data_IF_344970291826
#
_entry.id   IF_344970291826
#
_cell.length_a   1.000
_cell.length_b   1.000
_cell.length_c   1.000
_cell.angle_alpha   90.00
_cell.angle_beta   90.00
_cell.angle_gamma   90.00
#
_symmetry.space_group_name_H-M   'P 1'
#
loop_
_entity.id
_entity.type
_entity.pdbx_description
1 polymer ?
#
# COMPACT_ATOMS: atom_id res chain seq x y z
N UNK A 1 16.97 -3.84 49.23
CA UNK A 1 17.90 -3.61 47.95
C UNK A 1 18.06 -4.40 47.36
N UNK A 2 17.81 -3.99 46.00
CA UNK A 2 18.65 -4.39 44.61
C UNK A 2 19.10 -4.81 44.05
N UNK A 3 19.79 -6.10 43.40
CA UNK A 3 21.36 -6.37 43.71
C UNK A 3 21.47 -5.78 42.05
N UNK A 4 22.65 -5.24 41.59
CA UNK A 4 22.82 -4.02 40.09
C UNK A 4 23.10 -5.07 39.15
N UNK A 5 23.94 -6.85 39.98
CA UNK A 5 23.82 -7.87 39.20
C UNK A 5 22.48 -8.41 38.26
N UNK A 6 21.70 -8.17 39.23
CA UNK A 6 20.29 -8.89 38.70
C UNK A 6 19.44 -8.23 37.83
N UNK A 7 19.75 -6.75 37.47
CA UNK A 7 18.89 -5.84 36.82
C UNK A 7 19.94 -5.66 35.35
N UNK A 8 21.23 -5.93 35.44
CA UNK A 8 21.82 -6.05 34.34
C UNK A 8 21.55 -7.24 33.30
N UNK A 9 21.59 -9.03 34.01
CA UNK A 9 21.91 -9.53 33.74
C UNK A 9 20.04 -9.95 33.39
N UNK A 10 18.80 -8.97 33.99
CA UNK A 10 17.63 -8.90 33.76
C UNK A 10 17.32 -8.16 32.15
N UNK A 11 18.30 -6.84 32.03
CA UNK A 11 18.09 -6.33 30.74
C UNK A 11 18.69 -7.21 29.52
N UNK A 12 19.98 -7.66 29.96
CA UNK A 12 20.71 -8.62 28.62
C UNK A 12 19.29 -9.62 28.35
N UNK A 13 19.13 -10.51 29.55
CA UNK A 13 18.01 -11.00 29.12
C UNK A 13 16.81 -10.70 27.92
N UNK A 14 16.73 -9.31 28.49
CA UNK A 14 15.27 -8.87 27.83
C UNK A 14 15.93 -8.54 26.05
N UNK A 15 17.28 -8.23 26.05
CA UNK A 15 17.13 -7.11 24.96
C UNK A 15 18.07 -8.80 23.67
N UNK A 16 17.86 -9.77 24.60
CA UNK A 16 18.19 -10.99 23.70
C UNK A 16 16.53 -11.35 23.40
N UNK A 17 15.76 -10.90 24.04
CA UNK A 17 14.39 -11.32 23.80
C UNK A 17 13.57 -10.24 23.59
N UNK A 18 13.82 -9.54 22.67
CA UNK A 18 13.44 -8.82 21.39
C UNK A 18 13.23 -9.74 20.14
N UNK A 19 11.87 -9.70 19.91
CA UNK A 19 11.69 -10.52 18.82
C UNK A 19 12.64 -9.69 17.40
N UNK A 20 13.15 -10.37 17.01
CA UNK A 20 13.33 -10.17 15.72
C UNK A 20 12.16 -10.32 14.82
N UNK A 21 11.57 -8.93 14.63
CA UNK A 21 10.46 -9.05 14.18
C UNK A 21 10.66 -9.14 12.30
N UNK A 22 10.29 -10.41 11.57
CA UNK A 22 10.21 -10.83 10.74
C UNK A 22 9.39 -10.13 9.84
N UNK A 23 10.50 -9.16 9.53
CA UNK A 23 9.47 -7.95 8.16
C UNK A 23 9.04 -9.32 7.25
N UNK A 24 7.67 -9.19 6.56
CA UNK A 24 7.06 -9.75 5.95
C UNK A 24 6.41 -8.82 4.58
N UNK A 25 6.53 -9.91 3.28
CA UNK A 25 6.20 -8.90 2.10
C UNK A 25 4.94 -8.40 2.41
N UNK A 26 4.54 -6.93 1.84
CA UNK A 26 3.04 -7.32 1.43
C UNK A 26 3.09 -7.06 0.06
N UNK A 27 1.57 -7.17 -0.20
CA UNK A 27 1.17 -7.55 -1.46
C UNK A 27 0.01 -7.09 -2.07
N UNK A 28 -0.49 -6.08 -1.65
CA UNK A 28 -1.43 -5.59 -2.04
C UNK A 28 -1.60 -4.67 -3.07
N UNK A 29 -1.79 -4.56 -3.68
CA UNK A 29 -1.47 -3.84 -5.05
C UNK A 29 -2.24 -2.30 -5.06
N UNK A 30 -3.12 -2.33 -4.31
CA UNK A 30 -3.70 -1.02 -4.10
C UNK A 30 -2.91 -0.12 -3.42
N UNK A 31 -2.13 -0.19 -2.04
CA UNK A 31 -1.57 0.44 -1.23
C UNK A 31 -0.27 0.58 -2.09
N UNK A 32 -0.01 1.68 -1.66
CA UNK A 32 1.86 2.45 -1.68
C UNK A 32 2.62 2.00 -1.09
N UNK A 33 2.34 1.07 0.17
CA UNK A 33 3.50 -0.05 0.61
C UNK A 33 3.67 -1.21 -0.04
N UNK A 34 2.93 -1.56 -1.34
CA UNK A 34 3.21 -2.87 -2.03
C UNK A 34 4.46 -3.06 -2.66
N UNK A 35 4.80 -4.43 -2.36
CA UNK A 35 6.27 -4.79 -2.51
C UNK A 35 7.12 -4.21 -1.42
N UNK A 36 6.59 -3.71 -0.14
CA UNK A 36 7.48 -3.30 1.11
C UNK A 36 7.68 -4.48 2.05
N UNK A 37 8.79 -4.66 2.72
CA UNK A 37 8.74 -5.28 3.58
C UNK A 37 8.22 -4.73 5.17
N UNK A 38 7.04 -5.30 5.47
CA UNK A 38 6.15 -4.49 6.54
C UNK A 38 6.33 -5.15 7.82
N UNK A 39 6.01 -5.04 9.11
CA UNK A 39 5.86 -6.02 10.25
C UNK A 39 4.12 -5.80 10.13
N UNK A 40 3.78 -7.28 11.11
CA UNK A 40 2.76 -7.60 10.67
C UNK A 40 1.67 -6.27 11.38
N UNK A 41 2.05 -5.62 12.43
CA UNK A 41 1.15 -4.25 12.77
C UNK A 41 1.10 -3.61 11.76
N UNK A 42 2.09 -2.86 11.36
CA UNK A 42 2.14 -1.59 10.13
C UNK A 42 0.98 -2.13 8.82
N UNK A 43 1.40 -3.88 8.44
CA UNK A 43 0.42 -4.52 7.16
C UNK A 43 -1.01 -4.15 8.07
N UNK A 44 -1.07 -5.24 9.44
CA UNK A 44 -2.78 -4.82 9.36
C UNK A 44 -3.52 -3.48 9.66
N UNK A 45 -2.49 -2.49 10.07
CA UNK A 45 -2.81 -0.84 9.82
C UNK A 45 -3.12 -0.49 8.70
N UNK A 46 -2.45 -0.60 7.56
CA UNK A 46 -2.66 -0.35 6.53
C UNK A 46 -3.41 -0.85 5.83
N UNK A 47 -3.79 -2.53 5.89
CA UNK A 47 -4.99 -3.16 5.56
C UNK A 47 -6.12 -2.99 5.71
N UNK A 48 -6.57 -2.34 6.98
CA UNK A 48 -8.00 -1.94 7.80
C UNK A 48 -8.16 -0.36 6.68
N UNK A 49 -7.46 0.12 6.26
CA UNK A 49 -7.83 1.42 5.63
C UNK A 49 -8.68 1.16 4.43
N UNK A 50 -7.98 -0.05 3.78
CA UNK A 50 -8.58 -0.47 2.27
C UNK A 50 -9.37 -1.61 2.61
N UNK A 51 -10.19 -0.96 1.53
CA UNK A 51 -11.55 -2.26 1.45
C UNK A 51 -11.08 -3.38 0.22
N UNK A 52 -11.02 -4.41 0.87
CA UNK A 52 -10.66 -5.47 0.44
C UNK A 52 -9.52 -6.33 0.76
N UNK A 53 -8.76 -5.35 1.38
CA UNK A 53 -7.69 -5.90 2.41
C UNK A 53 -7.91 -6.92 2.75
N UNK A 54 -7.30 -8.08 2.47
CA UNK A 54 -6.81 -9.32 3.69
C UNK A 54 -5.79 -9.23 4.00
N UNK A 55 -5.02 -9.48 5.95
CA UNK A 55 -3.46 -9.25 6.00
C UNK A 55 -3.24 -10.91 5.88
N UNK A 56 -3.43 -12.07 5.99
CA UNK A 56 -4.04 -13.18 5.64
C UNK A 56 -3.20 -13.81 3.77
N UNK A 57 -3.93 -12.98 3.35
CA UNK A 57 -4.10 -12.99 1.88
C UNK A 57 -3.25 -12.30 1.24
N UNK A 58 -2.60 -11.16 1.84
CA UNK A 58 -1.90 -10.06 1.12
C UNK A 58 -0.18 -10.05 1.66
N UNK A 59 -0.37 -10.71 2.63
CA UNK A 59 0.62 -10.77 3.38
C UNK A 59 1.55 -11.70 3.49
N UNK A 60 3.07 -12.53 2.72
CA UNK A 60 3.70 -13.46 2.71
C UNK A 60 4.52 -13.14 3.63
N UNK A 61 5.19 -14.67 3.89
CA UNK A 61 5.72 -15.17 5.09
C UNK A 61 7.73 -14.93 4.59
N UNK A 62 7.73 -14.64 3.43
CA UNK A 62 9.06 -14.01 3.04
C UNK A 62 9.18 -12.81 2.36
N UNK A 63 9.92 -12.43 2.33
CA UNK A 63 10.92 -11.13 1.71
C UNK A 63 10.24 -10.56 0.82
N UNK A 64 10.25 -9.69 0.49
CA UNK A 64 9.76 -8.90 -0.84
C UNK A 64 11.12 -9.35 -2.03
N UNK A 65 12.38 -9.03 -1.55
CA UNK A 65 13.18 -9.44 -3.29
C UNK A 65 13.22 -10.61 -3.24
N UNK A 66 12.03 -11.39 -2.56
CA UNK A 66 12.37 -13.06 -2.94
C UNK A 66 11.07 -13.24 -4.15
N UNK A 67 9.85 -12.63 -3.99
CA UNK A 67 9.23 -12.44 -4.68
C UNK A 67 9.29 -12.57 -6.42
N UNK A 68 8.88 -12.71 -7.03
CA UNK A 68 8.97 -12.30 -8.49
C UNK A 68 7.81 -11.29 -8.84
N UNK A 69 6.65 -10.90 -8.08
CA UNK A 69 5.97 -10.02 -8.45
C UNK A 69 6.49 -8.84 -7.98
N UNK A 70 7.40 -8.76 -6.97
CA UNK A 70 8.22 -7.18 -6.49
C UNK A 70 9.79 -7.51 -6.97
N UNK A 71 9.98 -7.66 -7.80
CA UNK A 71 11.02 -7.20 -8.90
C UNK A 71 10.81 -6.17 -9.70
N UNK A 72 11.66 -4.72 -9.60
CA UNK A 72 11.05 -3.66 -10.26
C UNK A 72 11.58 -4.12 -11.97
N UNK A 73 10.44 -3.89 -12.93
CA UNK A 73 10.82 -4.06 -14.53
C UNK A 73 10.23 -2.65 -15.06
N UNK A 74 10.63 -2.74 -16.19
CA UNK A 74 9.96 -2.03 -17.54
C UNK A 74 8.60 -2.28 -17.96
N UNK A 75 7.94 -2.14 -17.39
CA UNK A 75 6.25 -2.74 -17.83
C UNK A 75 5.89 -1.85 -19.32
N UNK A 76 5.06 -3.22 -20.05
CA UNK A 76 5.09 -2.91 -21.52
C UNK A 76 4.00 -2.11 -21.78
N UNK A 77 3.13 -1.95 -20.72
CA UNK A 77 2.04 -1.02 -20.81
C UNK A 77 1.89 -0.17 -20.54
N UNK A 78 2.92 1.08 -19.56
CA UNK A 78 3.19 1.92 -19.41
C UNK A 78 4.67 3.04 -19.78
N UNK A 79 5.33 1.56 -20.27
CA UNK A 79 6.87 2.49 -20.07
C UNK A 79 7.63 2.91 -18.94
N UNK A 80 6.94 2.66 -17.76
CA UNK A 80 7.70 3.31 -16.64
C UNK A 80 7.93 1.91 -16.01
N UNK A 81 9.52 2.14 -15.02
CA UNK A 81 9.98 1.10 -14.07
C UNK A 81 8.92 0.56 -12.85
N UNK A 82 7.96 -0.32 -12.77
CA UNK A 82 7.23 -0.70 -11.81
C UNK A 82 7.25 -2.43 -11.16
N UNK A 83 6.69 -2.61 -9.92
CA UNK A 83 6.80 -3.58 -9.55
C UNK A 83 6.11 -4.92 -10.72
N UNK A 84 6.62 -6.25 -10.93
CA UNK A 84 6.41 -6.87 -11.95
C UNK A 84 4.65 -7.18 -11.55
N UNK A 85 4.05 -7.33 -10.15
CA UNK A 85 2.91 -7.81 -9.94
C UNK A 85 2.02 -6.34 -10.59
N UNK A 86 2.51 -5.25 -11.02
CA UNK A 86 1.70 -3.93 -11.32
C UNK A 86 1.83 -3.92 -12.74
N UNK A 87 2.20 -4.83 -13.81
CA UNK A 87 2.69 -4.90 -14.92
C UNK A 87 2.32 -6.00 -15.55
N UNK A 88 0.62 -5.51 -16.08
CA UNK A 88 -0.42 -6.19 -16.60
C UNK A 88 -0.08 -7.16 -18.03
N UNK A 89 0.93 -6.73 -18.75
CA UNK A 89 1.60 -7.10 -19.66
C UNK A 89 2.63 -7.63 -19.82
N UNK A 90 3.22 -7.37 -18.36
CA UNK A 90 4.61 -7.91 -18.32
C UNK A 90 6.37 -7.09 -18.21
N UNK A 91 7.16 -7.93 -18.68
CA UNK A 91 8.30 -6.84 -18.98
C UNK A 91 8.33 -6.47 -20.17
N UNK A 92 9.07 -5.38 -20.32
CA UNK A 92 9.46 -4.93 -21.94
C UNK A 92 10.76 -6.15 -22.06
N UNK A 93 10.51 -6.94 -23.77
CA UNK A 93 11.56 -7.38 -24.04
C UNK A 93 12.50 -7.39 -24.55
N UNK A 94 12.05 -5.27 -25.42
CA UNK A 94 13.38 -5.18 -25.87
C UNK A 94 13.39 -3.54 -25.75
N UNK A 95 14.79 -2.77 -25.38
CA UNK A 95 14.57 -1.68 -24.63
C UNK A 95 14.23 -0.70 -25.97
N UNK A 96 13.91 -0.97 -27.27
CA UNK A 96 13.69 -0.48 -28.21
C UNK A 96 11.69 0.00 -28.06
N UNK A 97 11.82 -0.99 -27.22
CA UNK A 97 9.76 -1.19 -26.78
C UNK A 97 9.12 0.18 -26.51
N UNK A 98 10.10 0.93 -25.79
CA UNK A 98 9.27 1.98 -25.33
C UNK A 98 10.03 3.75 -26.01
N UNK A 99 10.51 2.92 -26.89
CA UNK A 99 11.15 4.38 -27.78
C UNK A 99 10.08 5.06 -28.53
N UNK A 100 10.33 6.24 -29.24
CA UNK A 100 9.12 6.54 -30.11
C UNK A 100 8.97 6.22 -31.57
N UNK A 101 9.05 5.92 -32.40
CA UNK A 101 9.00 5.16 -34.10
C UNK A 101 8.06 5.08 -34.77
N UNK A 102 8.11 4.36 -36.03
CA UNK A 102 7.30 4.29 -37.09
C UNK A 102 6.78 3.21 -36.89
N UNK A 103 4.81 2.96 -36.44
CA UNK A 103 4.05 1.97 -37.01
C UNK A 103 3.80 1.87 -39.05
N UNK A 104 3.82 0.73 -39.28
CA UNK A 104 3.34 0.66 -40.48
C UNK A 104 2.16 -0.76 -40.12
N UNK A 105 0.74 -0.67 -40.42
CA UNK A 105 -0.16 -1.52 -40.69
C UNK A 105 -0.42 -2.03 -42.53
N UNK A 106 -0.67 -2.75 -42.49
CA UNK A 106 -0.73 -3.23 -44.21
C UNK A 106 -2.52 -3.69 -44.03
N UNK A 107 -3.37 -2.59 -44.52
CA UNK A 107 -4.68 -2.94 -45.08
C UNK A 107 -5.33 -3.09 -46.22
N UNK A 108 -5.73 -4.14 -46.86
CA UNK A 108 -6.15 -4.32 -48.31
C UNK A 108 -5.50 -3.76 -48.76
N UNK A 109 -4.33 -3.90 -49.43
CA UNK A 109 -2.99 -3.17 -50.36
C UNK A 109 -2.50 -1.74 -50.16
N UNK A 110 -3.07 -1.20 -48.93
CA UNK A 110 -2.61 -0.14 -48.57
C UNK A 110 -1.58 0.11 -47.33
N UNK A 111 -0.73 0.69 -47.29
CA UNK A 111 0.61 0.66 -45.98
C UNK A 111 0.04 2.32 -45.49
N UNK A 112 -0.61 1.78 -44.48
CA UNK A 112 -1.00 3.31 -43.18
C UNK A 112 0.37 3.06 -42.57
N UNK A 113 0.85 4.67 -42.35
CA UNK A 113 1.67 4.56 -41.52
C UNK A 113 2.06 5.74 -39.82
N UNK A 114 2.37 5.76 -38.72
CA UNK A 114 1.83 6.46 -38.44
C UNK A 114 3.07 6.80 -37.12
N UNK A 115 3.56 7.91 -36.56
CA UNK A 115 4.35 8.13 -35.45
C UNK A 115 3.87 7.65 -34.32
N UNK A 116 4.31 6.44 -33.59
CA UNK A 116 3.92 6.44 -32.26
C UNK A 116 4.81 6.56 -30.89
N UNK A 117 4.09 6.71 -30.02
CA UNK A 117 5.34 6.88 -29.12
C UNK A 117 6.14 5.71 -28.20
N UNK A 118 5.45 4.20 -28.25
CA UNK A 118 6.12 3.28 -28.42
C UNK A 118 5.46 2.29 -29.02
N UNK A 119 6.14 0.70 -29.14
CA UNK A 119 5.40 -0.27 -29.73
C UNK A 119 4.39 -0.73 -28.97
N UNK A 120 3.59 -0.66 -28.36
CA UNK A 120 2.43 -1.37 -27.74
C UNK A 120 1.03 -0.19 -28.43
N UNK A 121 1.23 1.08 -28.26
CA UNK A 121 0.21 2.06 -29.61
C UNK A 121 0.49 1.41 -30.38
N UNK A 122 1.66 1.13 -31.47
CA UNK A 122 1.67 0.31 -32.80
C UNK A 122 0.66 -1.13 -32.12
N UNK A 123 0.85 -1.87 -31.36
CA UNK A 123 -0.02 -3.17 -31.33
C UNK A 123 -1.25 -2.68 -31.28
N UNK A 124 -1.56 -1.70 -29.88
CA UNK A 124 -3.26 -1.26 -29.85
C UNK A 124 -4.18 -0.72 -31.25
N UNK A 125 -2.77 -0.08 -32.15
CA UNK A 125 -3.48 0.41 -33.29
C UNK A 125 -3.78 -0.77 -34.29
N UNK A 126 -2.51 -1.70 -34.79
CA UNK A 126 -2.65 -2.87 -35.25
C UNK A 126 -4.45 -3.77 -34.64
N UNK A 127 -4.82 -4.25 -33.31
CA UNK A 127 -5.41 -5.06 -32.83
C UNK A 127 -6.77 -3.91 -33.69
N UNK A 128 -7.25 -2.38 -33.47
CA UNK A 128 -8.55 -1.80 -33.36
C UNK A 128 -8.86 -1.95 -34.86
N UNK A 129 -7.53 -1.91 -36.05
CA UNK A 129 -8.10 -2.36 -37.18
C UNK A 129 -7.71 -3.35 -37.70
N UNK A 130 -7.65 -4.70 -36.90
CA UNK A 130 -8.08 -6.16 -37.32
C UNK A 130 -7.23 -6.53 -38.44
N UNK A 131 -6.07 -5.60 -38.22
CA UNK A 131 -4.65 -6.12 -39.52
C UNK A 131 -3.88 -7.59 -38.48
N UNK A 132 -3.43 -8.44 -39.02
CA UNK A 132 -2.91 -9.54 -38.42
C UNK A 132 -1.68 -9.29 -38.10
N UNK A 133 -0.67 -8.15 -39.07
CA UNK A 133 0.48 -8.07 -38.23
C UNK A 133 0.52 -6.71 -38.58
N UNK A 134 1.94 -6.03 -37.97
CA UNK A 134 2.20 -4.69 -37.79
C UNK A 134 3.66 -4.87 -38.14
N UNK A 135 4.33 -3.73 -38.70
CA UNK A 135 5.81 -3.32 -38.35
C UNK A 135 6.24 -1.76 -37.51
N UNK A 136 7.36 -2.03 -36.97
CA UNK A 136 7.49 -0.98 -35.75
C UNK A 136 9.45 -1.04 -36.18
N UNK A 137 9.55 0.49 -36.50
CA UNK A 137 10.93 1.04 -36.41
C UNK A 137 10.50 2.48 -35.56
N UNK A 138 11.80 2.17 -34.53
CA UNK A 138 12.21 2.98 -33.89
C UNK A 138 13.40 3.95 -34.32
N UNK A 139 13.21 3.83 -35.07
CA UNK A 139 15.18 4.39 -36.24
C UNK A 139 14.36 5.89 -36.91
N UNK A 140 12.90 5.49 -37.26
CA UNK A 140 12.28 6.56 -38.19
C UNK A 140 12.33 7.83 -37.55
N UNK A 141 12.43 8.59 -38.29
CA UNK A 141 11.58 10.09 -37.68
C UNK A 141 10.61 10.32 -38.04
N UNK A 142 9.48 11.00 -37.55
CA UNK A 142 8.21 11.50 -38.26
C UNK A 142 8.47 11.97 -39.16
N UNK A 143 8.85 12.52 -39.97
CA UNK A 143 9.13 12.95 -41.32
C UNK A 143 9.24 12.12 -42.02
N UNK A 144 10.09 10.98 -41.55
CA UNK A 144 10.81 9.80 -42.86
C UNK A 144 9.31 8.61 -42.41
N UNK A 145 8.45 8.78 -41.63
CA UNK A 145 7.57 8.26 -41.18
C UNK A 145 5.92 8.04 -42.15
N UNK A 146 5.92 9.66 -42.73
CA UNK A 146 5.37 9.83 -43.14
C UNK A 146 5.69 9.99 -44.84
N UNK A 147 6.61 9.93 -45.27
CA UNK A 147 7.23 10.17 -46.43
C UNK A 147 7.48 8.52 -47.20
N UNK A 148 7.63 7.12 -46.25
CA UNK A 148 7.62 6.55 -46.53
C UNK A 148 5.92 5.60 -46.62
N UNK A 149 5.50 6.59 -46.34
CA UNK A 149 3.72 5.32 -46.22
C UNK A 149 3.38 5.87 -47.89
N UNK A 150 3.62 7.51 -48.18
CA UNK A 150 2.65 7.98 -49.05
C UNK A 150 3.71 7.38 -50.27
N UNK A 151 4.93 6.97 -50.58
CA UNK A 151 5.26 6.32 -51.49
C UNK A 151 4.97 4.53 -51.25
N UNK A 152 4.36 4.33 -50.75
CA UNK A 152 3.68 3.07 -50.38
C UNK A 152 4.69 2.15 -49.81
N UNK A 153 5.43 2.56 -49.76
CA UNK A 153 6.92 1.51 -49.05
C UNK A 153 7.13 0.64 -48.13
N UNK A 154 7.30 -0.42 -47.91
CA UNK A 154 7.94 -0.95 -46.48
C UNK A 154 9.14 -0.42 -45.85
N UNK A 155 8.56 -0.01 -44.42
CA UNK A 155 9.40 0.64 -43.69
C UNK A 155 10.69 -0.62 -43.43
N UNK A 156 11.49 -0.78 -42.99
CA UNK A 156 12.27 -1.24 -42.72
C UNK A 156 12.51 -1.62 -41.38
N UNK A 157 11.65 -2.99 -40.84
CA UNK A 157 11.30 -3.51 -39.62
C UNK A 157 11.10 -4.87 -39.32
N UNK A 158 10.94 -5.41 -38.18
CA UNK A 158 10.47 -6.90 -38.67
C UNK A 158 8.77 -6.62 -38.14
N UNK A 159 8.54 -8.18 -39.16
CA UNK A 159 6.83 -8.37 -39.03
C UNK A 159 6.23 -8.49 -37.60
N UNK A 160 5.87 -7.94 -37.16
CA UNK A 160 5.46 -8.56 -35.73
C UNK A 160 3.80 -9.23 -36.11
N UNK A 161 3.85 -10.24 -35.93
CA UNK A 161 2.47 -10.87 -35.74
C UNK A 161 1.87 -10.66 -34.29
N UNK A 162 0.67 -10.54 -34.80
CA UNK A 162 -0.69 -10.09 -33.55
C UNK A 162 -1.17 -11.74 -32.91
N UNK A 163 -1.08 -12.10 -31.78
CA UNK A 163 -1.67 -12.91 -31.40
C UNK A 163 -2.73 -13.35 -31.55
N UNK A 164 -3.39 -14.27 -32.63
CA UNK A 164 -4.73 -14.46 -32.90
C UNK A 164 -4.95 -14.52 -31.68
N UNK A 165 -6.56 -13.73 -31.74
CA UNK A 165 -7.67 -14.14 -30.58
C UNK A 165 -8.07 -15.50 -30.56
N UNK A 166 -7.43 -16.37 -30.08
CA UNK A 166 -8.27 -17.36 -29.87
C UNK A 166 -9.45 -17.40 -29.32
N UNK A 167 -10.61 -17.61 -30.00
CA UNK A 167 -11.73 -17.98 -29.28
C UNK A 167 -11.82 -18.70 -28.03
N UNK A 168 -10.88 -18.29 -26.96
CA UNK A 168 -10.59 -18.87 -25.73
C UNK A 168 -12.48 -19.07 -25.00
N UNK A 169 -13.08 -20.23 -25.04
CA UNK A 169 -14.36 -20.33 -24.72
C UNK A 169 -13.71 -20.59 -22.94
N UNK A 170 -13.97 -19.48 -22.18
CA UNK A 170 -14.04 -19.15 -20.40
C UNK A 170 -14.33 -20.66 -20.02
N UNK A 171 -13.03 -21.57 -19.39
CA UNK A 171 -13.44 -22.69 -18.72
C UNK A 171 -12.81 -22.90 -17.35
N UNK A 172 -12.87 -21.93 -16.51
CA UNK A 172 -12.83 -22.58 -15.33
C UNK A 172 -11.31 -22.78 -14.76
N UNK A 173 -10.81 -21.83 -14.27
CA UNK A 173 -9.20 -22.20 -13.60
C UNK A 173 -9.57 -21.22 -12.52
N UNK A 174 -9.84 -21.99 -11.23
CA UNK A 174 -10.11 -21.54 -10.05
C UNK A 174 -10.26 -22.19 -8.60
N UNK A 175 -10.15 -23.45 -8.59
CA UNK A 175 -9.96 -24.85 -8.22
C UNK A 175 -8.91 -24.84 -7.50
N UNK A 176 -7.66 -24.64 -7.44
CA UNK A 176 -6.22 -25.64 -7.14
C UNK A 176 -5.28 -24.78 -6.22
N UNK A 177 -5.91 -24.15 -5.44
CA UNK A 177 -4.97 -23.45 -4.36
C UNK A 177 -5.67 -22.93 -2.83
N UNK A 178 -5.73 -23.78 -2.16
CA UNK A 178 -6.25 -23.96 -0.47
C UNK A 178 -5.74 -25.46 0.20
N UNK A 179 -4.66 -25.98 0.30
CA UNK A 179 -4.10 -26.77 1.15
C UNK A 179 -3.19 -26.93 2.43
N UNK A 180 -2.44 -25.55 2.39
CA UNK A 180 -1.11 -25.52 3.23
C UNK A 180 -1.53 -25.23 4.62
N UNK A 181 -2.48 -24.33 5.30
CA UNK A 181 -2.70 -23.77 6.49
C UNK A 181 -2.65 -24.57 7.95
N UNK A 182 -3.25 -25.62 7.55
CA UNK A 182 -3.54 -26.80 8.63
C UNK A 182 -2.68 -27.66 9.37
N UNK A 183 -1.49 -27.66 8.78
CA UNK A 183 -0.26 -28.47 9.55
C UNK A 183 0.20 -27.38 10.25
N UNK A 184 0.80 -26.41 9.93
CA UNK A 184 1.45 -25.29 10.64
C UNK A 184 1.02 -24.73 12.38
N UNK A 185 -0.50 -24.83 12.43
CA UNK A 185 -1.13 -24.77 13.79
C UNK A 185 -1.36 -25.87 14.88
N UNK A 186 -1.19 -27.23 13.79
CA UNK A 186 -1.13 -28.55 15.24
C UNK A 186 0.30 -28.40 15.57
N UNK A 187 1.61 -27.91 15.11
CA UNK A 187 2.92 -27.89 15.69
C UNK A 187 3.02 -27.05 16.79
N UNK A 188 2.18 -25.75 16.89
CA UNK A 188 2.18 -25.05 18.13
C UNK A 188 1.63 -25.81 18.78
N UNK A 189 0.41 -26.50 18.78
CA UNK A 189 -0.27 -26.82 19.93
C UNK A 189 0.62 -28.14 20.49
N UNK A 190 1.43 -29.18 20.11
CA UNK A 190 1.94 -29.16 20.65
C UNK A 190 3.21 -28.79 21.30
N UNK A 191 4.07 -28.10 20.83
CA UNK A 191 5.11 -27.23 21.57
C UNK A 191 4.33 -26.47 22.68
N UNK A 192 3.46 -25.78 22.99
CA UNK A 192 2.45 -25.41 24.27
C UNK A 192 2.45 -26.45 25.27
N UNK A 193 2.07 -27.78 25.07
CA UNK A 193 1.73 -28.84 25.75
C UNK A 193 2.99 -29.45 26.25
N UNK A 194 4.05 -29.76 25.81
CA UNK A 194 5.85 -30.00 26.02
C UNK A 194 6.04 -28.98 26.99
N UNK A 195 5.97 -27.51 26.98
CA UNK A 195 6.38 -26.18 28.01
C UNK A 195 5.37 -26.74 28.93
N UNK A 196 4.43 -26.93 29.15
CA UNK A 196 3.39 -27.24 30.24
C UNK A 196 4.05 -28.13 30.93
N UNK A 197 3.85 -29.69 30.71
CA UNK A 197 4.71 -30.62 31.35
C UNK A 197 5.90 -30.53 31.32
N UNK A 198 6.81 -29.88 31.40
CA UNK A 198 8.21 -29.67 31.52
C UNK A 198 8.37 -28.21 32.86
N UNK A 199 7.09 -27.70 32.74
CA UNK A 199 7.34 -26.68 33.65
C UNK A 199 6.69 -27.25 35.16
N UNK A 200 5.47 -27.85 34.90
CA UNK A 200 4.92 -29.06 35.85
C UNK A 200 6.08 -29.90 36.72
N UNK A 201 6.82 -30.77 35.70
CA UNK A 201 7.81 -31.72 35.94
C UNK A 201 8.94 -30.58 36.98
N UNK A 202 9.16 -29.78 36.43
CA UNK A 202 9.98 -28.53 37.25
C UNK A 202 9.87 -27.52 38.73
N UNK A 203 8.06 -27.93 38.99
CA UNK A 203 7.47 -27.18 39.99
C UNK A 203 7.46 -28.74 40.90
N UNK A 204 7.23 -30.27 40.15
CA UNK A 204 7.38 -30.95 40.99
C UNK A 204 9.15 -31.70 42.13
N UNK A 205 10.05 -31.36 40.75
CA UNK A 205 11.27 -31.67 41.58
C UNK A 205 11.88 -30.16 42.06
N UNK A 206 11.25 -29.28 41.98
CA UNK A 206 11.71 -28.25 42.68
C UNK A 206 11.27 -28.27 44.26
N UNK A 207 10.16 -29.04 44.15
CA UNK A 207 9.07 -28.91 45.70
C UNK A 207 9.87 -30.58 46.40
N UNK A 208 10.20 -31.30 45.92
CA UNK A 208 10.63 -32.12 46.32
C UNK A 208 12.13 -32.45 47.03
N UNK A 209 12.83 -31.53 45.99
CA UNK A 209 14.52 -31.58 45.90
C UNK A 209 14.62 -30.01 46.56
N UNK A 210 13.91 -29.39 47.15
CA UNK A 210 14.16 -27.34 47.60
C UNK A 210 13.02 -27.33 48.79
N UNK A 211 12.34 -28.39 49.84
CA UNK A 211 11.50 -28.00 50.50
C UNK A 211 12.01 -26.68 51.69
N UNK A 212 13.49 -26.42 51.50
CA UNK A 212 14.02 -25.17 52.52
C UNK A 212 13.64 -24.14 51.90
N UNK A 213 12.97 -23.50 50.93
CA UNK A 213 13.10 -22.69 49.77
C UNK A 213 11.49 -21.78 50.15
N UNK A 214 10.17 -22.71 50.52
CA UNK A 214 9.32 -22.05 50.72
C UNK A 214 8.79 -21.25 51.80
N UNK A 215 10.28 -22.03 52.79
CA UNK A 215 9.65 -21.23 54.64
C UNK A 215 10.50 -19.40 54.08
N UNK A 216 11.10 -18.99 52.66
CA UNK A 216 11.90 -17.86 52.55
C UNK A 216 11.02 -17.22 51.72
N UNK A 217 10.22 -17.81 50.87
CA UNK A 217 9.10 -16.86 50.03
C UNK A 217 7.35 -16.44 51.22
N UNK A 218 7.26 -17.33 51.78
CA UNK A 218 6.31 -17.32 52.60
C UNK A 218 6.67 -15.64 53.69
N UNK A 219 7.37 -14.98 53.97
CA UNK A 219 8.31 -14.22 54.84
C UNK A 219 8.63 -12.51 53.51
N UNK A 220 7.63 -11.97 53.62
CA UNK A 220 7.38 -10.57 52.81
C UNK A 220 6.97 -10.70 51.79
N UNK A 221 5.70 -10.21 51.33
CA UNK A 221 4.89 -9.85 50.41
C UNK A 221 4.09 -8.55 51.57
N UNK A 222 4.49 -7.30 52.18
CA UNK A 222 4.42 -6.03 52.02
C UNK A 222 3.47 -5.77 51.47
N UNK A 223 1.83 -5.21 51.17
CA UNK A 223 0.83 -4.71 51.36
C UNK A 223 1.51 -3.51 50.63
N UNK A 224 1.86 -3.35 49.15
CA UNK A 224 2.24 -2.42 48.19
C UNK A 224 1.03 -2.01 47.40
N UNK A 225 -0.04 -0.92 48.04
CA UNK A 225 -0.73 0.16 47.44
C UNK A 225 -0.26 0.35 46.11
N UNK A 226 -0.96 -0.24 44.94
CA UNK A 226 -0.37 0.10 43.68
C UNK A 226 -0.35 1.53 43.35
N UNK A 227 0.61 2.44 42.99
CA UNK A 227 0.78 4.06 42.59
C UNK A 227 0.67 3.85 41.17
N UNK A 228 0.30 3.33 40.68
CA UNK A 228 -0.19 3.45 38.61
C UNK A 228 -1.49 3.89 38.52
N UNK A 229 -1.93 4.66 38.56
CA UNK A 229 -3.31 5.27 38.29
C UNK A 229 -2.87 6.84 37.47
N UNK A 230 -1.96 7.03 36.90
CA UNK A 230 -1.44 8.58 36.68
C UNK A 230 -1.81 8.67 35.10
N UNK A 231 -1.91 7.89 34.42
CA UNK A 231 -2.15 8.22 32.53
C UNK A 231 -3.19 7.71 32.27
N UNK A 232 -4.74 8.11 32.48
CA UNK A 232 -6.02 8.07 31.87
C UNK A 232 -6.33 9.46 31.40
N UNK A 233 -5.61 9.57 30.05
CA UNK A 233 -5.97 11.05 29.76
C UNK A 233 -8.12 11.10 29.35
N UNK A 234 -8.69 11.79 29.88
CA UNK A 234 -9.97 12.16 29.02
C UNK A 234 -10.62 11.11 30.09
N UNK A 235 -11.02 11.50 31.04
CA UNK A 235 -12.12 11.74 32.21
C UNK A 235 -12.61 13.16 31.38
N UNK A 236 -13.57 13.04 30.43
CA UNK A 236 -14.38 13.90 30.41
C UNK A 236 -15.56 14.32 31.13
N UNK A 237 -16.00 14.87 31.86
CA UNK A 237 -17.15 14.96 32.35
C UNK A 237 -18.50 14.32 31.78
N UNK A 238 -19.41 13.82 32.44
CA UNK A 238 -20.76 12.94 31.78
C UNK A 238 -21.37 14.02 30.08
N UNK A 239 -21.41 15.45 30.57
CA UNK A 239 -21.82 16.76 29.91
C UNK A 239 -20.91 16.89 28.89
N UNK A 240 -19.57 16.75 28.97
CA UNK A 240 -18.52 16.46 27.59
C UNK A 240 -18.62 15.61 26.86
N UNK A 241 -19.16 14.67 27.30
CA UNK A 241 -19.22 13.35 26.73
C UNK A 241 -20.24 13.05 25.43
N UNK A 242 -21.44 13.30 26.56
CA UNK A 242 -22.80 13.97 25.10
C UNK A 242 -22.27 15.04 24.72
N UNK A 243 -21.55 16.04 24.76
CA UNK A 243 -21.65 16.89 23.28
C UNK A 243 -20.61 16.31 22.44
N UNK A 244 -19.38 15.73 22.54
CA UNK A 244 -18.90 14.91 21.65
C UNK A 244 -19.26 14.00 21.49
N UNK A 245 -20.26 13.35 21.69
CA UNK A 245 -21.12 12.26 21.03
C UNK A 245 -21.96 12.69 20.01
N UNK A 246 -23.04 13.88 20.65
CA UNK A 246 -23.83 15.09 19.38
C UNK A 246 -23.02 15.35 18.45
N UNK A 247 -21.87 16.10 18.75
CA UNK A 247 -20.56 16.48 17.82
C UNK A 247 -19.93 15.51 16.58
N UNK A 248 -19.85 14.06 16.99
CA UNK A 248 -19.64 12.52 16.18
C UNK A 248 -20.67 12.41 15.44
N UNK A 249 -22.15 12.47 16.03
CA UNK A 249 -23.20 12.33 15.52
C UNK A 249 -23.85 12.94 14.29
N UNK A 250 -23.49 14.41 15.02
CA UNK A 250 -23.70 15.48 13.39
C UNK A 250 -22.81 15.34 12.48
N UNK A 251 -21.24 15.38 12.69
CA UNK A 251 -20.49 14.40 11.42
C UNK A 251 -20.70 13.76 11.25
N UNK A 252 -21.18 12.79 11.66
CA UNK A 252 -21.44 11.38 10.84
C UNK A 252 -22.40 11.72 9.98
N UNK A 253 -23.60 12.45 10.55
CA UNK A 253 -24.67 12.85 9.65
C UNK A 253 -24.41 13.72 8.37
N UNK A 254 -23.39 14.35 8.49
CA UNK A 254 -23.22 15.13 7.20
C UNK A 254 -22.33 14.59 5.98
N UNK A 255 -21.43 13.61 6.51
CA UNK A 255 -20.74 12.58 5.95
C UNK A 255 -21.72 11.81 5.18
N UNK A 256 -22.78 11.19 5.51
CA UNK A 256 -23.83 10.41 4.87
C UNK A 256 -24.46 11.34 4.13
N UNK A 257 -24.76 11.97 4.32
CA UNK A 257 -25.94 13.12 3.41
C UNK A 257 -24.56 14.13 2.14
N UNK A 258 -23.28 13.90 2.22
CA UNK A 258 -22.35 13.95 0.91
C UNK A 258 -22.44 12.86 0.31
N UNK A 259 -22.08 11.65 0.82
CA UNK A 259 -21.92 10.66 0.07
C UNK A 259 -22.90 9.99 -0.59
N UNK A 260 -24.28 10.28 0.13
CA UNK A 260 -25.61 10.62 -0.82
C UNK A 260 -25.76 11.28 -2.01
N UNK A 261 -25.15 12.79 -1.89
CA UNK A 261 -25.12 13.94 -2.82
C UNK A 261 -24.12 13.49 -3.67
N UNK A 262 -23.08 12.83 -3.43
CA UNK A 262 -21.76 12.13 -4.55
C UNK A 262 -22.70 11.28 -5.19
N UNK A 263 -22.96 10.30 -4.83
CA UNK A 263 -24.01 8.67 -5.57
C UNK A 263 -24.82 8.97 -6.55
N UNK A 264 -25.66 10.18 -5.95
CA UNK A 264 -26.84 10.87 -6.67
C UNK A 264 -26.27 11.56 -8.04
N UNK A 265 -25.27 12.05 -7.83
CA UNK A 265 -24.70 13.11 -8.94
C UNK A 265 -23.75 12.12 -10.19
N UNK A 266 -23.09 11.18 -9.32
CA UNK A 266 -22.99 9.98 -10.47
C UNK A 266 -23.76 8.93 -11.10
N UNK A 267 -25.05 9.05 -10.20
CA UNK A 267 -25.79 8.22 -10.87
C UNK A 267 -26.71 9.19 -12.35
N UNK A 268 -26.16 10.59 -12.52
CA UNK A 268 -27.32 11.58 -12.94
C UNK A 268 -28.28 11.92 -12.56
N UNK A 269 -28.73 11.36 -11.60
CA UNK A 269 -29.95 11.90 -10.75
C UNK A 269 -30.25 13.38 -10.36
N UNK A 270 -28.82 14.00 -9.70
CA UNK A 270 -28.76 15.35 -9.42
C UNK A 270 -28.17 16.29 -10.57
N UNK A 271 -29.09 17.00 -10.72
CA UNK A 271 -27.96 18.21 -11.97
C UNK A 271 -26.98 18.79 -11.01
N UNK A 272 -25.81 18.62 -11.70
CA UNK A 272 -24.53 19.51 -11.02
C UNK A 272 -24.85 20.61 -10.69
N UNK A 273 -24.88 20.99 -9.24
CA UNK A 273 -24.93 22.22 -9.13
C UNK A 273 -23.78 22.82 -8.66
N UNK A 274 -23.53 23.72 -9.96
CA UNK A 274 -22.33 24.59 -10.31
C UNK A 274 -22.66 26.03 -9.08
N UNK A 275 -22.40 25.40 -7.87
CA UNK A 275 -21.48 26.28 -7.06
C UNK A 275 -20.28 27.15 -7.59
N UNK A 276 -20.58 28.00 -7.97
CA UNK A 276 -19.36 28.93 -8.96
C UNK A 276 -18.53 29.36 -7.40
N UNK A 277 -17.23 28.35 -8.04
CA UNK A 277 -16.10 28.00 -7.73
C UNK A 277 -15.70 29.65 -6.98
N UNK A 278 -15.94 30.87 -7.35
CA UNK A 278 -15.76 32.20 -7.16
C UNK A 278 -16.04 32.20 -5.07
N UNK A 279 -17.07 31.70 -5.13
CA UNK A 279 -17.51 32.34 -3.90
C UNK A 279 -17.04 31.99 -2.80
N UNK A 280 -16.42 30.81 -2.98
CA UNK A 280 -15.53 30.13 -1.62
C UNK A 280 -14.30 30.58 -1.20
N UNK A 281 -13.55 30.86 -2.00
CA UNK A 281 -12.35 32.10 -1.87
C UNK A 281 -12.84 33.20 -1.45
N UNK A 282 -14.01 34.07 -1.37
CA UNK A 282 -14.50 35.21 -1.07
C UNK A 282 -15.07 34.86 0.48
N UNK A 283 -15.80 34.21 0.76
CA UNK A 283 -16.07 33.74 1.85
C UNK A 283 -14.72 33.14 2.86
N UNK A 284 -13.85 32.43 2.64
CA UNK A 284 -12.61 32.25 3.09
C UNK A 284 -11.67 33.62 3.61
N UNK A 285 -11.62 34.43 2.24
CA UNK A 285 -11.16 35.68 2.79
C UNK A 285 -12.32 36.89 4.16
N UNK A 286 -13.43 36.57 3.50
CA UNK A 286 -14.05 37.19 4.56
C UNK A 286 -14.21 36.58 6.10
N UNK A 287 -13.96 35.58 6.30
CA UNK A 287 -13.55 34.68 7.61
C UNK A 287 -12.36 35.24 8.09
N UNK A 288 -10.59 35.20 7.12
CA UNK A 288 -10.01 35.51 7.69
C UNK A 288 -9.80 36.96 8.18
N UNK A 289 -10.06 37.80 7.14
CA UNK A 289 -10.54 39.29 7.72
C UNK A 289 -11.61 39.52 9.23
N UNK A 290 -12.46 38.73 9.66
CA UNK A 290 -13.37 38.65 10.91
C UNK A 290 -12.15 38.24 11.95
N UNK A 291 -11.60 37.29 11.78
CA UNK A 291 -10.87 36.79 12.98
C UNK A 291 -9.13 36.51 12.73
N UNK A 292 -8.58 38.10 12.71
CA UNK A 292 -7.11 38.01 12.08
C UNK A 292 -6.79 37.42 13.67
N UNK A 293 -5.57 36.34 13.02
CA UNK A 293 -4.80 35.82 13.90
C UNK A 293 -4.03 36.51 14.79
N UNK A 294 -4.28 36.43 16.30
CA UNK A 294 -3.01 36.90 16.87
C UNK A 294 -1.79 36.49 17.08
N UNK A 295 -1.06 36.66 16.05
CA UNK A 295 0.39 36.22 16.18
C UNK A 295 0.78 35.86 17.44
N UNK A 296 0.99 34.38 17.40
CA UNK A 296 1.78 33.80 18.85
C UNK A 296 3.48 34.30 18.86
N UNK A 297 3.93 34.62 19.65
CA UNK A 297 5.04 35.01 20.10
C UNK A 297 6.59 33.93 19.34
N UNK A 298 6.33 32.80 18.77
CA UNK A 298 7.18 32.25 17.75
C UNK A 298 6.58 32.50 16.02
N UNK A 299 5.73 32.41 16.37
CA UNK A 299 5.40 33.04 14.68
C UNK A 299 5.73 34.19 14.50
N UNK A 300 5.79 35.27 15.27
CA UNK A 300 6.12 37.06 14.79
C UNK A 300 7.66 36.58 14.65
N UNK A 301 8.92 35.94 15.25
CA UNK A 301 10.22 35.17 14.97
C UNK A 301 10.20 34.89 13.77
N UNK A 302 8.95 33.72 13.14
CA UNK A 302 9.33 33.21 11.79
C UNK A 302 9.23 34.53 10.87
N UNK A 303 7.93 35.40 10.89
CA UNK A 303 7.53 36.34 9.96
C UNK A 303 8.93 37.25 9.87
N UNK A 304 9.60 38.15 11.02
CA UNK A 304 10.51 38.67 10.66
C UNK A 304 11.66 38.17 9.91
N UNK A 305 11.51 37.16 10.28
CA UNK A 305 13.32 35.88 9.70
C UNK A 305 12.75 35.74 7.64
N UNK A 306 11.76 35.55 8.13
CA UNK A 306 10.75 35.61 6.33
C UNK A 306 11.21 37.11 5.80
N UNK A 307 10.69 38.19 6.52
CA UNK A 307 10.87 39.60 5.98
C UNK A 307 12.46 40.08 5.58
N UNK A 308 13.02 39.05 6.30
CA UNK A 308 15.15 39.71 6.44
C UNK A 308 15.47 39.16 4.98
N UNK A 309 14.88 38.02 4.55
CA UNK A 309 15.04 37.23 3.66
C UNK A 309 14.96 37.83 2.56
N UNK A 310 13.90 38.48 2.34
CA UNK A 310 13.20 38.72 1.14
C UNK A 310 13.62 40.49 0.66
N UNK A 311 14.77 41.15 1.47
CA UNK A 311 15.13 42.14 1.18
C UNK A 311 16.99 41.85 0.97
N UNK A 312 17.25 40.89 0.62
CA UNK A 312 18.25 40.54 -0.01
C UNK A 312 18.43 40.11 -1.34
#
# INVERSE_FOLDING_TARGET
MINPKLIFLGSLFFILFLPLASAECFVYKDSPFYCQDLSQEQASLECSRSTGCNVPEHFSSNYCSSLSECQRIICQSSCTEEYAGNCPKGPVTNSQWCQPGCCQFSYSEINYCKQEYNQLRCEIGANNREVESYRFNPQLSEASCVSKCEDNKSITGEIIYLPQKAKTNETSLSQLEKKTDFYSYFFWVIAIIIIAAVIYLGQYLLKKYYPRWQILWEKKTPEKKNPFRIFSPFFSTPEKREHLEKLKAEHESKIKKQQREEFLLEQGLLAEKVEKKDDYFHKLEKLSKKHPPKPTPPEKSAFERLEELNQK
#
